data_IF_520126082551
#
_entry.id   IF_520126082551
#
_cell.length_a   1.000
_cell.length_b   1.000
_cell.length_c   1.000
_cell.angle_alpha   90.00
_cell.angle_beta   90.00
_cell.angle_gamma   90.00
#
_symmetry.space_group_name_H-M   'P 1'
#
loop_
_entity.id
_entity.type
_entity.pdbx_description
1 polymer ?
#
# COMPACT_ATOMS: atom_id res chain seq x y z
N UNK A 1 -18.57 -3.84 57.73
CA UNK A 1 -17.16 -4.88 57.55
C UNK A 1 -16.38 -3.88 55.91
N UNK A 2 -15.55 -4.02 55.80
CA UNK A 2 -14.39 -3.26 54.69
C UNK A 2 -14.85 -3.64 53.30
N UNK A 3 -14.37 -2.28 52.41
CA UNK A 3 -14.21 -1.63 51.31
C UNK A 3 -12.70 -2.47 50.86
N UNK A 4 -12.77 -3.23 49.82
CA UNK A 4 -11.84 -3.56 48.85
C UNK A 4 -11.71 -3.10 47.55
N UNK A 5 -11.39 -1.73 47.67
CA UNK A 5 -10.85 -1.18 46.27
C UNK A 5 -9.35 -2.18 45.88
N UNK A 6 -9.94 -2.29 44.52
CA UNK A 6 -8.38 -3.46 43.91
C UNK A 6 -7.85 -1.92 42.73
N UNK A 7 -6.61 -1.34 43.12
CA UNK A 7 -5.79 -0.61 42.09
C UNK A 7 -5.15 -1.15 41.82
N UNK A 8 -4.85 -1.81 40.59
CA UNK A 8 -4.05 -2.04 39.97
C UNK A 8 -3.81 -1.13 38.73
N UNK A 9 -3.11 -0.55 39.13
CA UNK A 9 -1.55 -0.10 38.90
C UNK A 9 -1.45 -0.36 37.37
N UNK A 10 -1.46 0.68 36.76
CA UNK A 10 -0.63 1.36 35.74
C UNK A 10 1.05 0.48 35.66
N UNK A 11 1.20 -0.42 34.97
CA UNK A 11 2.17 -1.07 35.10
C UNK A 11 2.55 -1.92 33.59
N UNK A 12 3.97 -1.20 32.73
CA UNK A 12 4.43 -1.00 31.63
C UNK A 12 3.53 -0.77 30.60
N UNK A 13 3.70 0.68 30.30
CA UNK A 13 4.21 0.94 29.02
C UNK A 13 5.37 0.16 28.46
N UNK A 14 5.12 -0.65 27.20
CA UNK A 14 6.13 -0.93 26.65
C UNK A 14 6.61 0.37 25.95
N UNK A 15 8.14 0.64 26.34
CA UNK A 15 9.12 2.20 26.34
C UNK A 15 8.82 1.71 24.16
N UNK A 16 8.81 2.44 24.01
CA UNK A 16 9.28 3.48 22.26
C UNK A 16 10.82 2.29 22.33
N UNK A 17 10.99 1.80 20.93
CA UNK A 17 12.46 1.11 20.83
C UNK A 17 13.21 2.92 20.50
N UNK A 18 13.92 3.27 20.70
CA UNK A 18 14.99 4.12 20.31
C UNK A 18 15.95 3.56 18.91
N UNK A 19 14.97 3.79 17.82
CA UNK A 19 16.00 4.30 16.51
C UNK A 19 14.67 4.94 15.31
N UNK A 20 14.03 6.11 15.62
CA UNK A 20 14.17 7.26 15.03
C UNK A 20 15.78 7.87 14.36
N UNK A 21 16.47 7.23 13.54
CA UNK A 21 17.33 7.23 12.45
C UNK A 21 17.78 5.97 12.53
N UNK A 22 16.79 5.80 10.78
CA UNK A 22 17.87 5.45 9.53
C UNK A 22 18.23 6.39 8.81
N UNK A 23 19.53 5.97 8.49
CA UNK A 23 20.29 7.07 7.40
C UNK A 23 19.61 6.71 5.97
N UNK A 24 19.25 7.87 5.60
CA UNK A 24 18.67 7.48 3.84
C UNK A 24 19.88 6.93 3.71
N UNK A 25 19.91 6.29 2.64
CA UNK A 25 20.94 5.60 1.75
C UNK A 25 20.59 7.02 0.81
N UNK A 26 21.64 7.89 0.80
CA UNK A 26 22.19 8.78 -0.21
C UNK A 26 22.21 7.51 -1.70
N UNK A 27 21.47 7.22 -2.15
CA UNK A 27 21.25 7.37 -3.77
C UNK A 27 22.12 8.47 -4.29
N UNK A 28 23.76 8.59 -3.83
CA UNK A 28 24.15 9.21 -5.15
C UNK A 28 24.32 7.95 -6.15
N UNK A 29 22.75 8.74 -7.23
CA UNK A 29 23.56 7.89 -8.44
C UNK A 29 24.35 7.50 -9.02
N UNK A 30 25.29 6.93 -8.84
CA UNK A 30 26.58 6.39 -9.82
C UNK A 30 26.06 6.51 -11.40
N UNK A 31 26.19 7.56 -12.06
CA UNK A 31 25.61 7.95 -12.99
C UNK A 31 27.22 7.09 -13.51
N UNK A 32 26.87 6.29 -14.57
CA UNK A 32 27.48 5.29 -15.33
C UNK A 32 27.59 6.34 -16.11
N UNK A 33 28.26 7.09 -16.43
CA UNK A 33 28.54 7.51 -17.92
C UNK A 33 28.69 6.50 -18.97
N UNK A 34 27.66 6.13 -19.79
CA UNK A 34 27.78 5.34 -20.75
C UNK A 34 29.04 6.10 -22.22
N UNK A 35 30.01 5.48 -22.37
CA UNK A 35 30.78 5.97 -22.96
C UNK A 35 30.14 5.91 -25.03
N UNK A 36 28.92 5.60 -24.69
CA UNK A 36 28.13 5.91 -26.31
C UNK A 36 27.54 7.67 -26.19
N UNK A 37 28.08 8.13 -27.25
CA UNK A 37 27.39 9.84 -27.29
C UNK A 37 26.11 9.35 -27.45
N UNK A 38 24.80 9.52 -26.57
CA UNK A 38 23.40 9.99 -27.09
C UNK A 38 23.87 11.28 -28.01
N UNK A 39 23.39 11.42 -28.56
CA UNK A 39 22.63 11.81 -29.64
C UNK A 39 22.01 13.31 -28.87
N UNK A 40 22.34 14.90 -28.42
CA UNK A 40 21.35 15.78 -27.94
C UNK A 40 19.55 15.67 -28.29
N UNK A 41 19.48 14.75 -29.43
CA UNK A 41 18.33 14.75 -29.65
C UNK A 41 17.61 13.48 -29.16
N UNK A 42 18.54 12.38 -28.75
CA UNK A 42 17.59 10.88 -28.31
C UNK A 42 17.71 11.46 -26.85
N UNK A 43 18.65 12.22 -26.42
CA UNK A 43 18.25 12.70 -25.12
C UNK A 43 17.19 13.25 -24.52
N UNK A 44 17.19 14.39 -25.53
CA UNK A 44 15.33 15.12 -25.72
C UNK A 44 14.68 14.28 -25.61
N UNK A 45 14.39 13.29 -26.51
CA UNK A 45 13.48 12.46 -27.01
C UNK A 45 12.96 11.69 -25.55
N UNK A 46 13.95 11.35 -25.27
CA UNK A 46 13.97 10.22 -23.77
C UNK A 46 13.14 11.12 -22.46
N UNK A 47 13.73 12.26 -22.75
CA UNK A 47 13.15 13.36 -21.51
C UNK A 47 11.77 13.67 -22.01
N UNK A 48 11.45 14.21 -22.90
CA UNK A 48 10.02 14.40 -23.59
C UNK A 48 9.34 13.49 -22.87
N UNK A 49 9.84 12.05 -23.66
CA UNK A 49 9.22 10.90 -23.10
C UNK A 49 8.63 10.69 -21.83
N UNK A 50 9.98 10.89 -21.39
CA UNK A 50 9.58 10.59 -19.18
C UNK A 50 8.57 11.77 -18.93
N UNK A 51 9.19 13.07 -19.40
CA UNK A 51 7.69 14.32 -19.40
C UNK A 51 6.46 13.75 -19.04
N UNK A 52 6.19 13.61 -20.30
CA UNK A 52 4.26 12.95 -20.53
C UNK A 52 4.79 11.34 -19.87
N UNK A 53 5.33 11.04 -19.56
CA UNK A 53 4.88 9.72 -18.19
C UNK A 53 4.82 10.01 -17.49
N UNK A 54 5.77 11.00 -17.00
CA UNK A 54 5.12 11.55 -15.18
C UNK A 54 3.91 12.44 -15.04
N UNK A 55 3.58 12.83 -16.35
CA UNK A 55 2.33 13.70 -16.61
C UNK A 55 0.95 12.69 -16.31
N UNK A 56 1.31 11.66 -17.17
CA UNK A 56 0.15 10.59 -17.29
C UNK A 56 -0.49 10.05 -15.97
N UNK A 57 1.02 9.53 -15.29
CA UNK A 57 0.59 8.62 -13.80
C UNK A 57 0.25 10.31 -12.60
N UNK A 58 0.82 11.28 -12.74
CA UNK A 58 -0.31 12.71 -11.97
C UNK A 58 -1.70 12.58 -12.20
N UNK A 59 -1.82 12.87 -13.66
CA UNK A 59 -3.75 13.16 -14.10
C UNK A 59 -4.11 11.74 -13.22
N UNK A 60 -3.86 10.09 -13.04
CA UNK A 60 -4.47 9.43 -12.95
C UNK A 60 -4.72 8.98 -11.15
N UNK A 61 -3.57 9.53 -10.91
CA UNK A 61 -3.53 10.38 -9.09
C UNK A 61 -4.41 10.78 -8.87
N UNK A 62 -4.29 12.26 -9.23
CA UNK A 62 -5.07 13.43 -8.91
C UNK A 62 -6.79 12.85 -9.56
N UNK A 63 -7.05 12.00 -10.58
CA UNK A 63 -8.82 11.56 -10.93
C UNK A 63 -8.97 10.18 -9.63
N UNK A 64 -7.38 9.22 -9.21
CA UNK A 64 -8.37 8.51 -8.06
C UNK A 64 -8.43 9.27 -6.41
N UNK A 65 -7.85 10.13 -6.76
CA UNK A 65 -8.00 10.88 -5.47
C UNK A 65 -9.39 11.75 -5.13
N UNK A 66 -9.45 12.38 -6.48
CA UNK A 66 -11.39 13.23 -6.29
C UNK A 66 -12.11 11.71 -6.29
N UNK A 67 -12.27 10.64 -7.08
CA UNK A 67 -12.82 9.66 -7.05
C UNK A 67 -12.98 9.24 -5.29
N UNK A 68 -12.19 8.86 -4.59
CA UNK A 68 -12.03 8.33 -3.31
C UNK A 68 -12.25 9.45 -2.15
N UNK A 69 -12.51 10.61 -2.64
CA UNK A 69 -12.86 12.09 -1.73
C UNK A 69 -14.74 11.55 -2.21
N UNK A 70 -14.67 11.45 -3.58
CA UNK A 70 -16.51 11.58 -3.56
C UNK A 70 -16.91 10.34 -2.74
N UNK A 71 -16.08 8.88 -2.65
CA UNK A 71 -16.97 7.94 -1.96
C UNK A 71 -16.84 8.21 -0.62
N UNK A 72 -16.09 8.99 0.13
CA UNK A 72 -16.08 9.23 1.61
C UNK A 72 -16.67 9.82 1.44
N UNK A 73 -16.88 11.37 1.05
CA UNK A 73 -18.21 12.03 0.94
C UNK A 73 -19.28 11.38 0.97
N UNK A 74 -19.89 10.48 0.05
CA UNK A 74 -21.25 9.78 0.12
C UNK A 74 -20.94 8.80 0.90
N UNK A 75 -20.01 8.06 1.74
CA UNK A 75 -20.13 7.14 2.75
C UNK A 75 -20.69 7.90 4.29
N UNK A 76 -19.57 8.79 4.41
CA UNK A 76 -20.22 10.08 5.59
C UNK A 76 -21.58 10.66 5.22
N UNK A 77 -21.93 10.93 4.16
CA UNK A 77 -23.41 10.79 4.38
C UNK A 77 -24.32 10.36 4.71
N UNK A 78 -24.06 8.94 4.08
CA UNK A 78 -25.11 7.67 4.20
C UNK A 78 -24.59 7.40 6.09
N UNK A 79 -23.20 7.49 6.90
CA UNK A 79 -23.30 7.47 7.84
C UNK A 79 -24.14 8.02 9.28
N UNK A 80 -24.68 9.85 8.55
CA UNK A 80 -25.06 10.72 9.19
C UNK A 80 -26.77 10.40 8.75
N UNK A 81 -27.05 9.34 8.33
CA UNK A 81 -28.03 9.54 7.28
C UNK A 81 -28.84 11.00 6.73
N UNK A 82 -27.66 11.53 6.18
CA UNK A 82 -28.39 12.74 5.26
C UNK A 82 -28.41 12.89 3.94
N UNK A 83 -28.99 13.07 2.77
CA UNK A 83 -28.67 13.52 1.42
C UNK A 83 -27.32 14.46 1.33
N UNK A 84 -26.41 14.17 0.36
CA UNK A 84 -25.09 14.90 0.06
C UNK A 84 -25.52 16.92 0.59
N UNK A 85 -26.67 17.15 -0.46
CA UNK A 85 -26.89 18.92 -0.01
C UNK A 85 -26.91 18.74 0.91
N UNK A 86 -27.74 17.99 1.74
CA UNK A 86 -28.34 19.01 3.09
C UNK A 86 -26.65 18.55 3.84
N UNK A 87 -26.13 17.34 3.96
CA UNK A 87 -24.72 17.44 4.60
C UNK A 87 -23.76 18.04 4.30
N UNK A 88 -23.53 18.95 3.08
CA UNK A 88 -23.34 19.78 2.82
C UNK A 88 -22.97 21.57 3.56
N UNK A 89 -24.88 21.43 3.79
CA UNK A 89 -25.08 23.02 4.71
C UNK A 89 -24.77 22.48 6.10
N UNK A 90 -25.48 21.33 6.65
CA UNK A 90 -24.62 20.93 7.89
C UNK A 90 -23.02 21.41 8.38
N UNK A 91 -22.62 21.04 7.20
CA UNK A 91 -21.19 20.70 7.24
C UNK A 91 -20.54 22.02 7.95
N UNK A 92 -20.91 22.60 6.74
CA UNK A 92 -20.89 24.33 6.58
C UNK A 92 -20.92 25.50 7.89
N UNK A 93 -22.52 24.45 8.31
CA UNK A 93 -22.35 25.53 9.97
C UNK A 93 -22.33 24.76 11.56
N UNK A 94 -21.21 23.55 11.36
CA UNK A 94 -20.99 22.65 12.46
C UNK A 94 -19.70 24.40 12.80
N UNK A 95 -19.65 23.88 13.86
CA UNK A 95 -18.33 24.23 14.54
C UNK A 95 -17.02 23.34 14.72
N UNK A 96 -15.85 23.38 14.16
CA UNK A 96 -15.03 22.75 14.24
C UNK A 96 -14.78 21.81 15.03
N UNK A 97 -14.93 22.01 16.43
CA UNK A 97 -14.94 20.97 17.52
C UNK A 97 -16.27 19.83 17.01
N UNK A 98 -17.25 20.57 16.34
CA UNK A 98 -18.53 19.44 16.11
C UNK A 98 -17.74 18.68 14.93
N UNK A 99 -17.26 19.14 13.95
CA UNK A 99 -17.39 18.42 13.02
C UNK A 99 -15.48 16.82 13.21
N UNK A 100 -14.92 17.65 14.38
CA UNK A 100 -14.24 16.61 14.76
C UNK A 100 -14.92 15.44 15.45
N UNK A 101 -15.72 15.53 16.26
CA UNK A 101 -16.73 14.97 16.94
C UNK A 101 -17.56 13.56 15.76
N UNK A 102 -18.00 14.37 15.09
CA UNK A 102 -18.46 13.37 13.84
C UNK A 102 -17.59 12.98 12.68
N UNK A 103 -16.35 13.26 12.59
CA UNK A 103 -15.36 12.17 12.03
C UNK A 103 -14.78 11.79 12.78
N UNK A 104 -14.58 11.65 14.00
CA UNK A 104 -13.88 10.13 15.06
C UNK A 104 -14.93 9.22 15.23
N UNK A 105 -16.32 9.54 15.34
CA UNK A 105 -17.42 8.50 14.65
C UNK A 105 -17.23 7.92 13.57
N UNK A 106 -17.32 8.84 12.55
CA UNK A 106 -17.62 7.98 11.20
C UNK A 106 -16.03 7.51 10.70
N UNK A 107 -14.90 7.44 11.59
CA UNK A 107 -14.00 6.81 11.36
C UNK A 107 -13.63 5.55 12.57
N UNK A 108 -14.35 5.54 13.65
CA UNK A 108 -14.44 4.72 14.50
C UNK A 108 -15.34 3.49 13.55
N UNK A 109 -16.12 3.43 13.35
CA UNK A 109 -17.64 2.56 12.32
C UNK A 109 -16.82 1.97 11.47
N UNK A 110 -16.49 3.29 10.65
CA UNK A 110 -15.63 3.28 8.69
C UNK A 110 -14.88 2.58 8.99
N UNK A 111 -13.72 2.56 9.91
CA UNK A 111 -12.16 2.13 10.18
C UNK A 111 -11.93 0.39 10.16
N UNK A 112 -13.34 0.34 10.92
CA UNK A 112 -13.53 -1.59 10.88
C UNK A 112 -13.43 -2.10 9.55
N UNK A 113 -14.08 -1.38 8.72
CA UNK A 113 -13.79 -1.82 7.42
C UNK A 113 -12.93 -1.68 6.23
N UNK A 114 -12.27 -0.61 6.93
CA UNK A 114 -11.20 0.02 6.02
C UNK A 114 -9.68 -0.24 6.90
N UNK A 115 -9.45 -1.09 7.11
CA UNK A 115 -8.28 -2.17 7.13
C UNK A 115 -7.64 -1.96 5.71
N UNK A 116 -6.52 -1.33 5.91
CA UNK A 116 -5.55 -0.84 4.34
C UNK A 116 -5.14 -2.81 4.36
N UNK A 117 -5.71 -3.37 3.73
CA UNK A 117 -5.43 -4.83 3.85
C UNK A 117 -5.19 -5.60 5.29
N UNK A 118 -5.63 -6.62 5.02
CA UNK A 118 -5.07 -7.68 6.18
C UNK A 118 -3.92 -8.16 5.96
N UNK A 119 -2.96 -8.60 6.35
CA UNK A 119 -1.58 -9.13 6.28
C UNK A 119 -1.79 -10.36 5.47
N UNK A 120 -3.20 -11.13 5.57
CA UNK A 120 -3.25 -12.53 5.25
C UNK A 120 -3.61 -12.03 3.49
N UNK A 121 -4.50 -11.35 3.48
CA UNK A 121 -5.08 -10.44 2.00
C UNK A 121 -3.77 -10.31 1.02
N UNK A 122 -2.60 -8.97 1.74
CA UNK A 122 -0.98 -9.09 1.37
C UNK A 122 -0.68 -10.23 0.90
N UNK A 123 -0.46 -11.33 1.65
CA UNK A 123 -0.03 -12.42 1.23
C UNK A 123 -0.14 -13.55 0.18
N UNK A 124 -1.89 -13.28 0.29
CA UNK A 124 -2.39 -13.83 -0.77
C UNK A 124 -2.44 -13.97 -2.22
N UNK A 125 -2.48 -12.29 -2.09
CA UNK A 125 -2.21 -11.23 -3.31
C UNK A 125 -0.64 -11.23 -4.37
N UNK A 126 -0.15 -11.66 -3.61
CA UNK A 126 1.71 -12.18 -3.88
C UNK A 126 1.66 -13.02 -4.33
N UNK A 127 1.00 -14.13 -4.00
CA UNK A 127 0.98 -15.61 -3.74
C UNK A 127 0.71 -15.69 -5.15
N UNK A 128 -0.52 -15.55 -5.48
CA UNK A 128 -1.39 -15.70 -6.84
C UNK A 128 -0.52 -14.76 -8.03
N UNK A 129 0.00 -13.72 -7.83
CA UNK A 129 0.75 -13.08 -8.52
C UNK A 129 2.02 -13.79 -9.24
N UNK A 130 2.89 -14.59 -7.92
CA UNK A 130 3.89 -15.35 -8.59
C UNK A 130 3.46 -16.50 -9.23
N UNK A 131 2.06 -17.22 -9.12
CA UNK A 131 1.79 -18.04 -9.91
C UNK A 131 1.10 -18.18 -11.15
N UNK A 132 0.74 -16.86 -11.39
CA UNK A 132 0.17 -15.91 -12.56
C UNK A 132 1.34 -15.79 -13.49
N UNK A 133 2.80 -15.70 -12.70
CA UNK A 133 4.07 -15.16 -13.63
C UNK A 133 4.89 -16.66 -14.15
N UNK A 134 4.62 -17.56 -12.86
CA UNK A 134 5.01 -18.84 -13.51
C UNK A 134 4.16 -19.86 -14.58
N UNK A 135 3.09 -18.87 -14.73
CA UNK A 135 2.17 -20.07 -15.85
C UNK A 135 2.31 -19.01 -17.12
N UNK A 136 2.94 -17.76 -17.30
CA UNK A 136 2.82 -16.88 -18.59
C UNK A 136 3.31 -16.60 -19.40
N UNK A 137 4.60 -17.37 -18.77
CA UNK A 137 6.07 -17.62 -19.61
C UNK A 137 6.71 -18.86 -20.56
N UNK A 138 5.68 -19.87 -20.47
CA UNK A 138 5.70 -21.08 -21.40
C UNK A 138 4.34 -21.53 -22.14
N UNK A 139 4.03 -20.80 -23.24
CA UNK A 139 4.23 -21.64 -24.49
C UNK A 139 5.05 -20.64 -25.57
N UNK A 140 5.38 -20.86 -27.12
CA UNK A 140 4.79 -22.38 -27.27
C UNK A 140 6.09 -23.80 -26.85
N UNK A 141 5.37 -24.61 -26.07
CA UNK A 141 5.70 -25.58 -26.38
C UNK A 141 5.26 -26.12 -27.64
N UNK A 142 5.48 -27.36 -27.98
CA UNK A 142 6.28 -28.86 -27.46
C UNK A 142 7.39 -28.43 -26.47
N UNK A 143 7.00 -28.95 -25.39
CA UNK A 143 6.68 -30.60 -24.74
C UNK A 143 6.49 -31.04 -23.22
N UNK A 144 4.93 -31.46 -22.64
CA UNK A 144 5.07 -32.44 -22.26
C UNK A 144 5.21 -32.07 -20.34
N UNK A 145 4.63 -32.19 -19.65
CA UNK A 145 4.22 -33.79 -18.65
C UNK A 145 3.98 -33.21 -17.13
N UNK A 146 2.69 -33.12 -16.77
CA UNK A 146 2.24 -34.44 -15.66
C UNK A 146 2.98 -34.23 -14.52
N UNK A 147 2.16 -33.61 -13.31
CA UNK A 147 2.47 -34.45 -12.40
C UNK A 147 1.55 -33.39 -10.85
N UNK A 148 0.57 -34.16 -10.09
CA UNK A 148 0.31 -33.91 -9.25
C UNK A 148 1.35 -33.57 -7.82
N UNK A 149 0.77 -32.64 -7.57
CA UNK A 149 0.62 -32.31 -6.02
C UNK A 149 2.01 -33.10 -5.30
N UNK A 150 2.35 -31.24 -4.26
CA UNK A 150 2.99 -31.51 -2.81
C UNK A 150 4.57 -30.95 -2.80
N UNK A 151 4.25 -29.81 -2.61
CA UNK A 151 5.70 -28.87 -1.64
C UNK A 151 6.83 -29.88 -1.38
N UNK A 152 7.95 -28.99 -2.01
CA UNK A 152 9.21 -29.03 -1.16
C UNK A 152 10.26 -28.16 -1.69
N UNK A 153 10.37 -26.97 -2.03
CA UNK A 153 11.47 -26.20 -2.26
C UNK A 153 13.02 -25.67 -2.01
N UNK A 154 13.76 -26.38 -0.99
CA UNK A 154 14.54 -26.61 0.01
C UNK A 154 15.87 -27.72 -0.07
N UNK A 155 15.97 -28.68 -1.03
CA UNK A 155 16.94 -29.82 -1.08
C UNK A 155 17.86 -29.58 -2.03
N UNK A 156 17.45 -28.75 -3.04
CA UNK A 156 19.19 -28.90 -4.55
C UNK A 156 20.20 -28.01 -4.35
N UNK A 157 19.71 -26.64 -3.87
CA UNK A 157 21.18 -25.31 -3.51
C UNK A 157 22.30 -25.95 -2.67
N UNK A 158 22.17 -27.43 -1.98
CA UNK A 158 23.14 -27.53 -1.29
C UNK A 158 24.22 -28.92 -2.08
N UNK A 159 23.97 -29.34 -3.58
CA UNK A 159 24.69 -30.00 -3.87
C UNK A 159 25.62 -29.57 -5.17
N UNK A 160 25.18 -28.24 -5.64
CA UNK A 160 25.51 -27.43 -6.76
C UNK A 160 26.90 -26.95 -6.15
N UNK A 161 26.82 -26.56 -5.28
CA UNK A 161 28.22 -25.88 -4.38
C UNK A 161 29.48 -27.14 -4.00
N UNK A 162 29.46 -28.21 -4.41
CA UNK A 162 30.16 -28.79 -4.23
C UNK A 162 30.36 -29.28 -2.77
N UNK A 163 29.47 -29.22 -1.88
CA UNK A 163 29.06 -29.70 -0.81
C UNK A 163 28.53 -31.04 -1.36
N UNK A 164 28.13 -32.26 -1.10
CA UNK A 164 29.45 -32.97 -0.49
C UNK A 164 30.93 -33.09 -0.40
#
# INVERSE_FOLDING_TARGET
MATRAHLHILKSLPLLPPHLTRPQPTRRAAVTCCSGSLSDAELSLQLATEVVRIRHKKRQREEAVAQSRAILFAEMSRYLGFPEGEMKRRWRSMVEIDKWVVVEGFLSEWGENFRPLSGRSVKQMVEEHLEEFESSDSEPGEQRSSASSSSSIFLGLKKMMGFD
#
